data_IF_459223502092
#
_entry.id   IF_459223502092
#
_cell.length_a   1.000
_cell.length_b   1.000
_cell.length_c   1.000
_cell.angle_alpha   90.00
_cell.angle_beta   90.00
_cell.angle_gamma   90.00
#
_symmetry.space_group_name_H-M   'P 1'
#
loop_
_entity.id
_entity.type
_entity.pdbx_description
1 polymer ?
#
# COMPACT_ATOMS: atom_id res chain seq x y z
N UNK A 1 23.09 15.66 -4.63
CA UNK A 1 22.35 15.92 -6.29
C UNK A 1 22.23 14.87 -6.87
N UNK A 2 22.66 13.48 -6.54
CA UNK A 2 22.10 11.92 -6.50
C UNK A 2 21.71 11.73 -5.29
N UNK A 3 21.75 11.11 -4.17
CA UNK A 3 21.23 11.30 -3.09
C UNK A 3 20.13 11.81 -2.47
N UNK A 4 20.43 13.11 -2.41
CA UNK A 4 19.04 13.90 -2.67
C UNK A 4 17.92 13.41 -3.84
N UNK A 5 18.75 12.81 -4.58
CA UNK A 5 16.93 12.56 -5.65
C UNK A 5 16.67 11.50 -5.39
N UNK A 6 17.42 10.20 -5.01
CA UNK A 6 17.16 9.12 -4.29
C UNK A 6 16.09 9.49 -3.16
N UNK A 7 16.76 10.17 -2.01
CA UNK A 7 15.57 10.39 -1.06
C UNK A 7 13.99 11.32 -1.39
N UNK A 8 14.39 11.97 -2.13
CA UNK A 8 12.90 12.46 -2.81
C UNK A 8 12.38 11.51 -3.44
N UNK A 9 12.85 10.34 -4.27
CA UNK A 9 12.15 9.67 -5.46
C UNK A 9 11.10 8.62 -4.11
N UNK A 10 12.32 8.02 -2.55
CA UNK A 10 11.64 7.26 -2.03
C UNK A 10 10.55 7.93 -1.36
N UNK A 11 10.98 9.12 -1.02
CA UNK A 11 9.25 10.13 -0.14
C UNK A 11 8.64 10.01 -0.94
N UNK A 12 8.82 10.31 -2.38
CA UNK A 12 7.74 10.38 -3.35
C UNK A 12 7.04 9.41 -3.95
N UNK A 13 7.39 8.47 -3.77
CA UNK A 13 6.42 7.20 -3.59
C UNK A 13 5.91 6.65 -2.39
N UNK A 14 6.61 6.88 -1.60
CA UNK A 14 5.59 6.53 0.01
C UNK A 14 4.14 7.34 0.06
N UNK A 15 4.42 9.24 -0.60
CA UNK A 15 3.42 9.43 -0.89
C UNK A 15 2.33 9.31 -1.84
N UNK A 16 2.59 8.82 -3.08
CA UNK A 16 2.34 7.86 -3.91
C UNK A 16 0.74 6.88 -3.50
N UNK A 17 1.94 6.02 -2.59
CA UNK A 17 1.56 5.29 -2.50
C UNK A 17 0.31 5.14 -1.31
N UNK A 18 0.78 5.90 -0.45
CA UNK A 18 -0.92 6.73 0.63
C UNK A 18 -1.97 6.80 -0.37
N UNK A 19 -1.47 7.65 -1.15
CA UNK A 19 -2.53 7.99 -2.24
C UNK A 19 -3.36 6.97 -2.82
N UNK A 20 -2.87 5.88 -3.33
CA UNK A 20 -3.09 4.28 -3.16
C UNK A 20 -4.12 3.89 -2.30
N UNK A 21 -3.62 4.19 -0.96
CA UNK A 21 -4.76 3.39 0.11
C UNK A 21 -5.52 4.17 0.44
N UNK A 22 -5.63 5.63 0.19
CA UNK A 22 -7.08 6.43 0.26
C UNK A 22 -7.91 6.43 -1.09
N UNK A 23 -7.51 5.55 -2.31
CA UNK A 23 -8.26 5.38 -3.43
C UNK A 23 -9.09 4.03 -3.12
N UNK A 24 -8.01 3.28 -2.45
CA UNK A 24 -9.00 1.80 -1.75
C UNK A 24 -9.90 2.04 -0.84
N UNK A 25 -9.45 2.60 0.40
CA UNK A 25 -10.34 3.29 1.27
C UNK A 25 -11.85 4.17 0.65
N UNK A 26 -11.83 4.87 -0.23
CA UNK A 26 -12.90 5.30 -0.68
C UNK A 26 -13.65 4.11 -1.85
N UNK A 27 -13.32 3.54 -2.24
CA UNK A 27 -13.53 2.33 -2.78
C UNK A 27 -14.59 1.40 -1.94
N UNK A 28 -13.99 1.33 -0.67
CA UNK A 28 -14.31 0.59 0.83
C UNK A 28 -15.75 1.04 1.40
N UNK A 29 -15.85 2.21 1.18
CA UNK A 29 -16.35 3.35 2.00
C UNK A 29 -17.38 3.39 1.15
N UNK A 30 -17.77 3.43 0.10
CA UNK A 30 -18.44 3.41 -1.10
C UNK A 30 -19.80 2.31 -1.11
N UNK A 31 -18.90 1.13 -0.48
CA UNK A 31 -19.41 -0.54 -1.04
C UNK A 31 -19.65 -0.57 0.39
N UNK A 32 -19.76 0.47 1.67
CA UNK A 32 -20.21 0.21 3.06
C UNK A 32 -19.12 -1.06 3.72
N UNK A 33 -18.25 -1.15 3.47
CA UNK A 33 -16.89 -2.02 3.72
C UNK A 33 -16.11 -1.24 4.54
N UNK A 34 -16.32 -1.46 6.21
CA UNK A 34 -15.62 -0.54 7.05
C UNK A 34 -14.83 -1.37 7.83
N UNK A 35 -14.84 -2.21 7.36
CA UNK A 35 -13.30 -3.59 7.57
C UNK A 35 -12.01 -3.38 6.77
N UNK A 36 -12.33 -3.62 5.80
CA UNK A 36 -11.30 -2.58 4.53
C UNK A 36 -11.13 -1.43 4.36
N UNK A 37 -11.61 -0.67 4.75
CA UNK A 37 -11.77 0.72 4.84
C UNK A 37 -10.67 1.14 5.80
N UNK A 38 -11.07 0.37 7.11
CA UNK A 38 -9.94 0.59 7.96
C UNK A 38 -8.48 0.78 7.98
N UNK A 39 -8.60 -1.00 7.47
CA UNK A 39 -7.55 -1.26 6.99
C UNK A 39 -6.30 -0.17 6.26
N UNK A 40 -7.07 0.01 4.90
CA UNK A 40 -6.78 1.14 4.35
C UNK A 40 -5.93 2.37 4.47
N UNK A 41 -6.99 2.72 5.43
CA UNK A 41 -6.76 3.71 6.02
C UNK A 41 -5.47 4.21 7.54
N UNK A 42 -5.17 2.81 7.88
CA UNK A 42 -4.16 2.37 8.45
C UNK A 42 -3.03 2.01 8.01
N UNK A 43 -2.77 1.57 6.40
CA UNK A 43 -1.43 1.24 5.99
C UNK A 43 -0.67 2.68 5.71
N UNK A 44 -0.92 3.79 5.72
CA UNK A 44 -0.09 4.80 5.53
C UNK A 44 0.97 4.80 6.97
N UNK A 45 -0.01 5.56 7.90
CA UNK A 45 0.97 5.34 9.40
C UNK A 45 1.33 3.99 9.66
N UNK A 46 1.07 3.10 9.44
CA UNK A 46 1.85 1.59 9.66
C UNK A 46 2.80 1.32 9.23
N UNK A 47 3.11 1.66 7.85
CA UNK A 47 3.83 1.22 6.85
C UNK A 47 5.06 2.08 6.64
N UNK A 48 4.57 3.45 6.11
CA UNK A 48 4.51 4.21 5.61
C UNK A 48 5.76 5.94 6.16
N UNK A 49 4.76 5.99 7.32
CA UNK A 49 4.83 7.18 8.20
C UNK A 49 6.24 6.94 8.75
N UNK A 50 6.82 5.79 9.45
CA UNK A 50 8.40 5.62 9.39
C UNK A 50 9.45 6.03 8.82
N UNK A 51 8.81 6.34 7.37
CA UNK A 51 10.25 6.47 6.55
C UNK A 51 10.22 7.93 6.19
N UNK A 52 8.98 8.31 5.96
CA UNK A 52 8.78 9.64 5.66
C UNK A 52 8.63 10.57 6.45
N UNK A 53 8.58 10.12 8.26
CA UNK A 53 9.18 11.01 9.28
C UNK A 53 10.40 11.49 9.04
N UNK A 54 11.39 10.51 8.89
CA UNK A 54 13.01 10.73 8.24
C UNK A 54 13.34 11.77 7.72
N UNK A 55 12.48 12.02 6.52
CA UNK A 55 12.07 12.93 5.58
C UNK A 55 12.08 14.38 5.88
N UNK A 56 11.14 13.90 6.62
CA UNK A 56 10.38 15.76 7.55
C UNK A 56 11.55 15.56 8.83
N UNK A 57 12.39 15.40 9.12
CA UNK A 57 13.06 15.50 10.17
C UNK A 57 13.51 17.05 10.53
N UNK A 58 13.72 17.75 9.03
CA UNK A 58 13.78 19.38 9.54
C UNK A 58 13.05 20.33 9.34
N UNK A 59 11.31 19.52 9.28
CA UNK A 59 10.14 20.16 9.58
C UNK A 59 8.63 19.37 10.40
N UNK A 60 9.67 19.38 11.88
CA UNK A 60 8.79 18.98 12.68
C UNK A 60 7.62 19.00 12.99
N UNK A 61 7.21 20.47 12.50
CA UNK A 61 5.92 21.02 13.28
C UNK A 61 5.07 20.02 12.30
N UNK A 62 5.20 20.13 10.54
CA UNK A 62 5.03 19.37 9.87
C UNK A 62 4.77 17.96 9.48
N UNK A 63 5.78 17.57 10.15
CA UNK A 63 5.87 16.19 10.60
C UNK A 63 4.94 15.70 11.66
N UNK A 64 4.46 16.28 12.58
CA UNK A 64 3.66 15.96 13.93
C UNK A 64 1.79 16.34 13.25
N UNK A 65 2.02 16.93 11.83
CA UNK A 65 0.88 17.36 11.53
C UNK A 65 0.14 16.07 10.72
N UNK A 66 1.26 15.76 9.69
CA UNK A 66 1.00 14.72 8.84
C UNK A 66 0.26 13.51 10.01
N UNK A 67 1.46 13.02 10.57
CA UNK A 67 1.43 11.86 11.35
C UNK A 67 -0.67 12.41 12.05
N UNK A 68 -0.71 13.33 13.21
CA UNK A 68 -2.06 13.50 13.26
C UNK A 68 -3.00 13.36 12.11
N UNK A 69 -3.28 14.10 11.38
CA UNK A 69 -3.95 13.81 10.08
C UNK A 69 -4.03 12.08 9.56
N UNK A 70 -3.52 11.43 9.24
CA UNK A 70 -3.02 10.41 9.09
C UNK A 70 -3.95 9.13 10.19
N UNK A 71 -3.90 9.81 11.34
CA UNK A 71 -4.55 9.10 13.24
C UNK A 71 -5.46 9.23 12.56
N UNK A 72 -6.36 10.73 12.38
CA UNK A 72 -7.68 11.46 12.75
C UNK A 72 -8.05 10.68 11.52
N UNK A 73 -7.44 10.85 10.27
CA UNK A 73 -8.14 9.84 9.20
C UNK A 73 -8.63 8.00 8.90
N UNK A 74 -7.86 7.43 9.95
CA UNK A 74 -8.17 6.12 10.68
C UNK A 74 -9.09 6.04 11.55
N UNK A 75 -9.05 7.08 12.34
CA UNK A 75 -10.60 6.92 13.26
C UNK A 75 -11.85 7.72 12.84
N UNK A 76 -11.45 8.43 11.46
CA UNK A 76 -13.21 8.38 10.55
C UNK A 76 -13.14 7.70 9.55
N UNK A 77 -12.81 6.34 9.30
CA UNK A 77 -12.39 5.35 8.01
C UNK A 77 -13.54 4.29 8.58
N UNK A 78 -14.59 4.79 9.16
CA UNK A 78 -15.32 4.06 9.89
C UNK A 78 -17.13 3.53 9.64
N UNK A 79 -17.61 2.91 9.57
CA UNK A 79 -19.31 3.22 9.50
C UNK A 79 -20.01 3.80 10.31
N UNK A 80 -19.39 4.27 11.51
CA UNK A 80 -20.00 5.43 12.58
C UNK A 80 -19.95 6.58 12.33
N UNK A 81 -19.31 7.02 11.72
CA UNK A 81 -19.32 8.55 10.93
C UNK A 81 -19.79 8.74 9.35
N UNK A 82 -20.58 9.78 9.22
CA UNK A 82 -21.39 9.71 7.42
C UNK A 82 -20.10 9.95 7.13
N UNK A 83 -20.31 9.27 5.59
CA UNK A 83 -19.51 9.27 4.39
C UNK A 83 -19.24 10.57 4.10
N UNK A 84 -20.14 11.88 4.29
CA UNK A 84 -19.59 12.71 4.05
C UNK A 84 -18.72 13.56 5.25
N UNK A 85 -18.58 13.02 6.73
CA UNK A 85 -17.79 12.93 7.43
C UNK A 85 -16.22 12.26 7.00
N UNK A 86 -16.74 11.41 6.72
CA UNK A 86 -14.87 10.56 6.14
C UNK A 86 -14.22 10.80 4.58
N UNK A 87 -15.16 11.53 4.04
CA UNK A 87 -14.40 12.26 2.89
C UNK A 87 -13.78 13.43 3.14
N UNK A 88 -13.97 14.44 4.10
CA UNK A 88 -13.12 15.47 4.81
C UNK A 88 -12.16 14.91 5.08
N UNK A 89 -12.26 14.03 5.92
CA UNK A 89 -10.85 13.71 6.40
C UNK A 89 -10.38 12.80 5.17
N UNK A 90 -10.01 12.25 4.32
CA UNK A 90 -9.57 12.04 3.18
C UNK A 90 -9.25 13.37 2.28
N UNK A 91 -9.94 14.17 2.39
CA UNK A 91 -9.32 15.59 1.04
C UNK A 91 -8.42 16.46 2.08
N UNK A 92 -8.86 16.51 4.08
CA UNK A 92 -7.59 16.99 4.11
C UNK A 92 -6.46 16.05 4.31
N UNK A 93 -6.25 14.64 4.42
CA UNK A 93 -5.42 13.81 3.99
C UNK A 93 -4.90 13.77 2.89
N UNK A 94 -5.39 14.21 1.45
CA UNK A 94 -4.60 14.41 0.23
C UNK A 94 -4.07 15.77 0.10
N UNK A 95 -4.88 16.77 1.00
CA UNK A 95 -4.21 17.91 1.40
C UNK A 95 -2.68 18.16 1.61
N UNK A 96 -2.77 17.48 3.06
CA UNK A 96 -1.36 17.21 3.57
C UNK A 96 -0.43 15.94 2.90
N UNK A 97 -0.85 15.50 2.42
CA UNK A 97 -0.03 14.71 1.19
C UNK A 97 0.72 15.51 0.31
N UNK A 98 -0.41 16.53 -0.89
CA UNK A 98 -0.07 17.43 -1.59
C UNK A 98 0.99 18.60 -0.79
N UNK A 99 1.03 19.34 0.11
CA UNK A 99 1.51 19.85 0.78
C UNK A 99 2.93 19.39 0.89
N UNK A 100 3.09 17.89 2.06
CA UNK A 100 4.27 17.23 2.11
C UNK A 100 5.09 17.18 0.71
N UNK A 101 4.48 16.71 -0.25
CA UNK A 101 5.18 16.81 -1.33
C UNK A 101 5.96 18.03 -2.24
N UNK A 102 5.34 18.96 -1.97
CA UNK A 102 5.97 20.56 -2.07
C UNK A 102 7.00 20.83 -1.07
N UNK A 103 7.03 20.48 -0.13
CA UNK A 103 8.21 20.89 1.16
C UNK A 103 9.49 19.89 1.18
N UNK A 104 9.21 18.50 0.44
CA UNK A 104 10.19 17.82 0.42
C UNK A 104 10.91 17.74 -0.94
N UNK A 105 10.31 17.51 -1.95
CA UNK A 105 10.32 17.59 -3.51
C UNK A 105 10.19 18.58 -4.24
N UNK A 106 9.19 19.73 -3.68
CA UNK A 106 8.79 20.75 -4.58
C UNK A 106 8.93 20.84 -6.45
N UNK A 107 9.41 21.28 -6.97
CA UNK A 107 9.76 21.60 -8.53
C UNK A 107 10.08 20.06 -9.12
N UNK A 108 10.73 19.51 -8.73
CA UNK A 108 10.91 17.76 -9.18
C UNK A 108 9.79 16.56 -9.47
N UNK A 109 8.45 17.29 -8.97
CA UNK A 109 7.18 16.55 -8.61
C UNK A 109 6.71 17.22 -10.00
N UNK A 110 6.74 17.66 -10.77
CA UNK A 110 6.54 18.55 -11.89
C UNK A 110 7.10 17.73 -13.32
N UNK A 111 8.17 16.92 -13.32
CA UNK A 111 9.28 16.37 -13.89
C UNK A 111 8.77 14.86 -14.76
N UNK A 112 8.05 14.68 -15.45
CA UNK A 112 7.76 13.69 -16.30
C UNK A 112 8.36 12.41 -16.52
N UNK A 113 9.97 12.56 -16.35
CA UNK A 113 11.01 11.81 -16.07
C UNK A 113 11.05 10.98 -14.49
N UNK A 114 10.60 12.10 -13.65
CA UNK A 114 10.36 11.84 -12.17
C UNK A 114 9.19 10.78 -11.68
N UNK A 115 8.12 11.37 -12.50
CA UNK A 115 6.95 11.00 -12.26
C UNK A 115 7.44 9.19 -12.64
N UNK A 116 7.29 9.43 -13.76
CA UNK A 116 7.74 7.87 -14.68
C UNK A 116 8.30 6.99 -13.61
N UNK A 117 9.19 7.20 -12.54
CA UNK A 117 10.49 6.76 -12.00
C UNK A 117 9.16 6.26 -10.27
N UNK A 118 8.58 7.41 -10.52
CA UNK A 118 7.61 6.97 -9.01
C UNK A 118 6.46 5.95 -9.74
N UNK A 119 5.69 6.17 -10.86
CA UNK A 119 5.06 5.17 -11.41
C UNK A 119 5.46 3.80 -11.55
N UNK A 120 7.17 3.30 -11.79
CA UNK A 120 7.49 2.26 -11.60
C UNK A 120 7.65 1.38 -10.06
N UNK A 121 7.85 2.32 -8.79
CA UNK A 121 8.08 2.13 -7.79
C UNK A 121 6.93 1.16 -7.49
N UNK A 122 5.65 2.31 -8.20
CA UNK A 122 4.13 1.65 -7.55
C UNK A 122 4.13 0.47 -8.13
N UNK A 123 4.40 0.43 -9.53
CA UNK A 123 4.17 -1.01 -10.00
C UNK A 123 5.07 -2.01 -9.50
N UNK A 124 6.79 -2.04 -9.18
CA UNK A 124 7.18 -2.60 -8.46
C UNK A 124 6.55 -3.45 -7.17
N UNK A 125 5.79 -2.36 -6.49
CA UNK A 125 5.12 -2.70 -5.25
C UNK A 125 3.81 -3.68 -5.40
N UNK A 126 3.08 -3.43 -6.58
CA UNK A 126 2.10 -4.14 -6.75
C UNK A 126 2.08 -5.31 -7.16
N UNK A 127 3.28 -5.86 -8.24
CA UNK A 127 3.93 -7.17 -7.95
C UNK A 127 3.91 -7.59 -6.92
N UNK A 128 4.91 -7.59 -6.00
CA UNK A 128 4.76 -7.96 -4.30
C UNK A 128 3.42 -8.32 -3.60
N UNK A 129 2.23 -6.86 -3.40
CA UNK A 129 0.72 -7.30 -2.93
C UNK A 129 -0.17 -8.28 -3.70
N UNK A 130 0.17 -8.06 -4.82
CA UNK A 130 -0.68 -9.28 -5.56
C UNK A 130 0.32 -10.56 -5.40
N UNK A 131 1.14 -10.49 -4.97
CA UNK A 131 1.62 -12.21 -4.82
C UNK A 131 1.60 -12.42 -3.35
N UNK A 132 1.28 -11.59 -2.55
CA UNK A 132 0.96 -11.79 -1.22
C UNK A 132 -0.34 -12.52 -0.95
N UNK A 133 -1.12 -11.27 -2.12
CA UNK A 133 -2.85 -11.25 -1.75
C UNK A 133 -3.83 -12.96 -2.92
N UNK A 134 -2.64 -13.27 -3.81
CA UNK A 134 -3.01 -13.95 -4.66
C UNK A 134 -2.79 -15.69 -4.91
N UNK A 135 -3.43 -16.25 -4.45
CA UNK A 135 -2.67 -17.80 -4.65
C UNK A 135 -3.78 -18.84 -5.19
N UNK A 136 -3.16 -19.82 -6.10
CA UNK A 136 -3.96 -20.56 -6.71
C UNK A 136 -5.12 -19.91 -6.88
N UNK A 137 -5.23 -18.69 -7.72
CA UNK A 137 -6.08 -18.30 -8.43
C UNK A 137 -7.56 -17.52 -7.05
N UNK A 138 -7.18 -17.82 -6.10
CA UNK A 138 -7.57 -17.61 -4.55
C UNK A 138 -7.25 -16.25 -4.05
N UNK A 139 -8.16 -15.15 -4.06
CA UNK A 139 -7.74 -14.10 -3.33
C UNK A 139 -7.47 -14.88 -1.39
N UNK A 140 -6.89 -14.67 -1.59
CA UNK A 140 -6.44 -15.39 0.42
C UNK A 140 -6.11 -13.83 0.99
N UNK A 141 -5.54 -12.93 0.43
CA UNK A 141 -5.86 -11.27 1.39
C UNK A 141 -6.12 -10.75 0.59
N UNK A 142 -7.57 -9.61 0.76
CA UNK A 142 -7.82 -9.42 0.35
C UNK A 142 -7.44 -7.03 0.30
N UNK A 143 -7.19 -7.37 1.12
CA UNK A 143 -6.53 -5.74 1.32
C UNK A 143 -5.13 -5.82 0.56
N UNK A 144 -4.21 -6.71 0.41
CA UNK A 144 -3.33 -6.36 -0.34
C UNK A 144 -3.91 -6.57 -1.78
N UNK A 145 -4.56 -7.50 -2.28
CA UNK A 145 -5.52 -7.50 -3.48
C UNK A 145 -5.98 -6.43 -3.77
N UNK A 146 -6.38 -5.09 -2.96
CA UNK A 146 -6.17 -4.01 -3.41
C UNK A 146 -5.61 -2.66 -3.50
N UNK A 147 -4.48 -3.20 -2.71
CA UNK A 147 -3.12 -2.26 -2.18
C UNK A 147 -2.88 -2.36 -3.76
N UNK A 148 -2.45 -3.51 -4.70
CA UNK A 148 -1.41 -3.85 -5.76
C UNK A 148 -2.45 -3.54 -6.89
N UNK A 149 -4.30 -3.55 -6.40
CA UNK A 149 -4.92 -2.54 -8.06
C UNK A 149 -4.66 -1.03 -7.89
N UNK A 150 -4.84 -1.00 -6.56
CA UNK A 150 -4.47 0.99 -5.77
C UNK A 150 -3.21 1.10 -6.68
N UNK A 151 -1.92 0.86 -6.37
CA UNK A 151 -0.45 1.27 -7.13
C UNK A 151 -1.23 1.01 -8.78
N UNK A 152 -1.16 0.22 -9.45
CA UNK A 152 -1.73 0.06 -10.59
C UNK A 152 -2.52 1.33 -11.01
N UNK A 153 -3.29 1.39 -10.04
CA UNK A 153 -4.59 2.52 -10.70
C UNK A 153 -3.69 3.92 -10.61
N UNK A 154 -2.74 4.30 -9.76
CA UNK A 154 -2.40 5.31 -9.38
C UNK A 154 -0.88 5.48 -9.92
N UNK A 155 -0.21 4.58 -10.78
CA UNK A 155 0.57 4.87 -12.25
C UNK A 155 0.14 5.08 -13.15
N UNK A 156 -1.14 4.81 -13.36
CA UNK A 156 -1.92 4.96 -14.78
C UNK A 156 -2.69 6.88 -14.32
N UNK A 157 -2.66 7.40 -12.79
CA UNK A 157 -3.07 8.24 -12.58
C UNK A 157 -2.01 9.45 -13.18
N UNK A 158 -0.62 9.02 -12.64
CA UNK A 158 0.61 9.65 -13.15
C UNK A 158 0.41 9.69 -14.33
N UNK A 159 0.41 8.83 -15.33
CA UNK A 159 1.12 9.20 -16.36
C UNK A 159 -0.22 9.84 -16.92
N UNK A 160 -1.37 10.33 -16.68
CA UNK A 160 -2.14 11.11 -17.00
C UNK A 160 -1.68 12.22 -17.38
N UNK A 161 -1.23 12.81 -16.30
CA UNK A 161 -0.29 14.29 -15.96
C UNK A 161 1.04 14.57 -16.11
N UNK A 162 1.56 13.82 -17.39
CA UNK A 162 2.58 13.40 -17.95
C UNK A 162 2.52 14.03 -18.95
N UNK A 163 3.61 14.99 -20.20
CA UNK A 163 3.83 15.05 -21.51
C UNK A 163 4.68 14.05 -22.19
N UNK A 164 4.04 13.36 -22.85
CA UNK A 164 4.93 11.34 -23.12
C UNK A 164 4.74 11.64 -24.23
N UNK A 165 4.99 11.04 -25.49
CA UNK A 165 5.11 11.04 -27.23
C UNK A 165 3.86 9.95 -26.84
N UNK A 166 2.54 10.48 -27.38
CA UNK A 166 0.81 9.78 -27.37
C UNK A 166 1.12 8.21 -28.04
N UNK A 167 2.56 7.48 -28.37
CA UNK A 167 2.35 6.36 -28.54
C UNK A 167 3.23 5.49 -27.39
N UNK A 168 3.88 5.95 -26.55
CA UNK A 168 4.09 5.75 -25.58
C UNK A 168 3.19 5.45 -24.62
N UNK A 169 2.27 6.54 -24.31
CA UNK A 169 1.33 7.17 -23.34
C UNK A 169 0.17 5.74 -23.97
N UNK A 170 0.05 5.61 -24.99
CA UNK A 170 -1.17 4.47 -25.62
C UNK A 170 -0.81 3.08 -25.37
N UNK A 171 0.53 2.76 -25.04
CA UNK A 171 1.04 1.61 -25.04
C UNK A 171 0.95 1.28 -23.82
N UNK A 172 1.44 2.51 -22.81
CA UNK A 172 1.42 2.06 -21.27
C UNK A 172 0.29 2.10 -21.08
N UNK A 173 -0.96 2.68 -21.28
CA UNK A 173 -2.11 2.49 -21.08
C UNK A 173 -2.56 1.57 -21.53
N UNK A 174 -2.40 0.48 -22.37
CA UNK A 174 -3.11 -0.77 -23.27
C UNK A 174 -2.22 -1.73 -22.22
N UNK A 175 -1.02 -1.84 -21.64
CA UNK A 175 -0.90 -2.68 -21.08
C UNK A 175 -1.06 -2.37 -19.30
N UNK A 176 -1.83 -1.31 -18.92
CA UNK A 176 -1.83 -0.85 -17.46
C UNK A 176 -3.67 -2.38 -17.89
N UNK A 177 -4.13 -1.66 -18.97
CA UNK A 177 -5.59 -2.53 -18.64
C UNK A 177 -5.45 -3.83 -18.73
N UNK A 178 -4.59 -4.45 -19.45
CA UNK A 178 -4.05 -5.63 -19.40
C UNK A 178 -3.92 -6.35 -18.01
N UNK A 179 -3.03 -5.55 -17.32
CA UNK A 179 -2.61 -5.84 -15.90
C UNK A 179 -4.16 -5.76 -15.06
N UNK A 180 -5.05 -4.54 -15.20
CA UNK A 180 -6.16 -4.62 -15.03
C UNK A 180 -7.47 -5.93 -15.63
N UNK A 181 -7.04 -6.48 -16.44
CA UNK A 181 -8.04 -7.39 -16.34
C UNK A 181 -7.18 -8.70 -15.95
N UNK A 182 -5.79 -8.77 -16.10
CA UNK A 182 -5.41 -10.23 -15.06
C UNK A 182 -5.64 -9.80 -13.70
N UNK A 183 -5.78 -8.94 -13.17
CA UNK A 183 -6.23 -8.53 -11.60
C UNK A 183 -7.74 -9.45 -11.73
N UNK A 184 -8.47 -8.90 -12.79
CA UNK A 184 -9.72 -9.27 -12.73
C UNK A 184 -10.03 -10.80 -13.06
N UNK A 185 -9.48 -11.54 -13.90
CA UNK A 185 -9.42 -13.34 -13.65
C UNK A 185 -8.56 -13.55 -12.64
N UNK A 186 -8.26 -13.04 -11.53
CA UNK A 186 -6.86 -13.66 -10.89
C UNK A 186 -6.20 -14.53 -11.63
N UNK A 187 -5.68 -13.98 -12.55
CA UNK A 187 -4.36 -14.50 -13.21
C UNK A 187 -3.29 -14.60 -11.90
N UNK A 188 -2.12 -16.05 -12.66
CA UNK A 188 -1.09 -16.42 -11.52
C UNK A 188 -0.05 -15.12 -11.04
N UNK A 189 0.30 -14.96 -10.20
CA UNK A 189 1.16 -14.01 -9.86
C UNK A 189 2.60 -14.11 -10.72
N UNK A 190 3.00 -14.97 -11.53
CA UNK A 190 3.81 -14.88 -12.47
C UNK A 190 3.68 -14.08 -13.72
N UNK A 191 2.11 -14.31 -14.38
CA UNK A 191 1.28 -13.69 -15.03
C UNK A 191 1.40 -12.05 -14.99
N UNK A 192 0.82 -11.72 -13.94
CA UNK A 192 0.98 -10.63 -13.23
C UNK A 192 2.24 -9.50 -13.24
N UNK A 193 3.10 -10.24 -13.12
CA UNK A 193 4.51 -9.92 -12.72
C UNK A 193 5.20 -9.67 -14.18
N UNK A 194 4.70 -10.41 -15.29
CA UNK A 194 5.42 -10.05 -16.86
C UNK A 194 4.16 -9.15 -17.56
N UNK A 195 3.02 -9.17 -16.99
CA UNK A 195 2.70 -7.74 -17.54
C UNK A 195 2.97 -6.54 -17.05
N UNK A 196 3.40 -6.60 -15.84
CA UNK A 196 3.90 -5.39 -14.94
C UNK A 196 5.21 -4.67 -15.16
N UNK A 197 6.06 -6.00 -16.02
CA UNK A 197 7.52 -5.40 -16.37
C UNK A 197 7.52 -4.92 -17.84
N UNK A 198 6.27 -5.05 -18.52
CA UNK A 198 5.95 -4.84 -19.67
C UNK A 198 5.99 -3.05 -19.50
N UNK A 199 5.24 -2.70 -18.58
CA UNK A 199 4.75 -1.81 -18.26
C UNK A 199 5.75 -0.47 -17.91
N UNK A 200 6.73 -1.36 -16.57
CA UNK A 200 7.86 -0.79 -16.32
C UNK A 200 8.62 -0.50 -17.47
N UNK A 201 9.51 -1.39 -18.09
CA UNK A 201 10.13 -1.04 -19.16
C UNK A 201 9.40 0.04 -20.41
N UNK A 202 8.20 0.25 -20.57
CA UNK A 202 7.61 1.14 -20.95
C UNK A 202 8.35 3.02 -19.94
N UNK A 203 7.64 2.64 -18.84
CA UNK A 203 8.18 4.20 -18.49
C UNK A 203 9.52 4.15 -17.86
N UNK A 204 10.30 3.22 -18.27
CA UNK A 204 11.89 3.38 -17.88
C UNK A 204 12.71 3.94 -19.59
N UNK A 205 11.46 3.70 -20.69
CA UNK A 205 12.20 4.33 -21.92
C UNK A 205 11.69 6.06 -21.58
N UNK A 206 10.67 6.40 -20.71
CA UNK A 206 10.04 7.76 -19.91
C UNK A 206 11.25 8.19 -19.29
N UNK A 207 11.64 7.33 -18.18
CA UNK A 207 12.44 8.38 -17.39
C UNK A 207 13.56 8.27 -17.50
N UNK A 208 14.56 7.22 -18.52
CA UNK A 208 15.49 6.95 -19.04
C UNK A 208 16.57 6.24 -17.90
N UNK A 209 15.59 5.34 -17.14
CA UNK A 209 16.02 4.86 -15.71
C UNK A 209 15.88 3.50 -15.93
N UNK A 210 16.59 2.61 -15.36
CA UNK A 210 15.95 1.47 -15.36
C UNK A 210 15.52 1.39 -13.80
N UNK A 211 14.30 0.38 -13.77
CA UNK A 211 13.68 0.26 -12.00
C UNK A 211 14.58 -0.63 -11.50
N UNK A 212 14.90 -0.18 -10.26
CA UNK A 212 15.33 -1.53 -8.93
C UNK A 212 13.80 -2.70 -9.04
N UNK A 213 14.32 -3.95 -8.27
CA UNK A 213 12.78 -4.62 -7.94
C UNK A 213 12.39 -3.60 -6.02
N UNK A 214 11.16 -3.62 -5.98
CA UNK A 214 10.82 -3.30 -4.78
C UNK A 214 11.40 -3.79 -3.62
N UNK A 215 11.85 -2.76 -2.36
CA UNK A 215 12.42 -3.36 -1.49
C UNK A 215 11.24 -3.25 -0.22
N UNK A 216 10.28 -3.12 -1.02
CA UNK A 216 9.06 -2.97 -0.08
C UNK A 216 9.14 -4.32 0.45
N UNK A 217 9.10 -4.01 1.61
CA UNK A 217 9.05 -5.83 2.38
C UNK A 217 8.21 -6.53 1.99
N UNK A 218 8.21 -7.70 1.93
CA UNK A 218 7.13 -8.56 2.45
C UNK A 218 7.11 -8.34 3.25
N UNK A 219 5.85 -8.17 3.71
CA UNK A 219 5.47 -7.49 5.30
C UNK A 219 6.28 -8.69 6.63
N UNK A 220 7.00 -7.84 6.64
CA UNK A 220 8.11 -8.20 7.78
C UNK A 220 7.44 -9.56 8.45
N UNK A 221 5.95 -9.41 8.83
CA UNK A 221 5.22 -10.56 9.55
C UNK A 221 4.01 -10.95 8.40
N UNK A 222 4.51 -11.85 7.30
CA UNK A 222 3.80 -12.60 7.00
C UNK A 222 2.78 -12.73 7.81
N UNK A 223 1.49 -13.31 7.20
CA UNK A 223 0.14 -13.33 7.42
C UNK A 223 0.34 -14.78 8.13
N UNK A 224 -0.64 -14.95 9.52
CA UNK A 224 -0.29 -16.06 10.21
C UNK A 224 -0.49 -17.62 9.25
N UNK A 225 -1.70 -17.06 8.26
CA UNK A 225 -1.48 -18.64 7.08
C UNK A 225 -0.46 -18.45 6.40
N UNK A 226 -0.21 -17.35 5.79
CA UNK A 226 0.89 -17.45 4.94
C UNK A 226 2.50 -18.22 5.62
N UNK A 227 2.24 -17.84 7.02
CA UNK A 227 3.27 -18.58 7.50
C UNK A 227 3.50 -20.15 7.99
N UNK A 228 2.38 -20.06 8.29
CA UNK A 228 2.17 -21.96 8.18
C UNK A 228 2.21 -22.60 7.03
N UNK A 229 1.77 -21.55 5.96
CA UNK A 229 1.50 -22.68 4.07
C UNK A 229 2.80 -22.49 4.05
N UNK A 230 4.31 -21.65 4.59
CA UNK A 230 5.64 -21.93 4.42
C UNK A 230 5.88 -23.13 5.31
N UNK A 231 5.46 -23.98 5.92
CA UNK A 231 5.67 -24.62 6.68
C UNK A 231 6.30 -23.90 8.21
N UNK A 232 6.08 -22.65 8.67
CA UNK A 232 6.45 -22.71 10.22
C UNK A 232 5.19 -23.19 10.52
N UNK A 233 5.94 -23.36 12.12
CA UNK A 233 5.06 -24.51 13.18
C UNK A 233 4.22 -23.29 13.97
N UNK A 234 2.83 -23.59 14.36
CA UNK A 234 1.93 -22.18 14.91
C UNK A 234 2.48 -21.44 16.02
N UNK A 235 3.40 -22.22 16.86
CA UNK A 235 4.17 -21.46 18.00
C UNK A 235 5.20 -20.65 17.74
N UNK A 236 6.03 -20.59 16.09
CA UNK A 236 6.76 -20.17 15.91
C UNK A 236 6.48 -18.71 14.89
N UNK A 237 5.16 -18.84 14.95
CA UNK A 237 4.25 -17.71 14.19
C UNK A 237 5.06 -16.04 14.86
N UNK A 238 5.64 -15.58 13.63
CA UNK A 238 5.79 -13.89 14.11
C UNK A 238 4.72 -12.93 14.12
N UNK A 239 4.15 -12.17 15.16
CA UNK A 239 3.35 -11.25 14.74
C UNK A 239 4.12 -10.08 14.94
N UNK A 240 3.59 -9.28 13.81
CA UNK A 240 3.80 -7.59 13.71
C UNK A 240 3.96 -6.71 15.40
N UNK A 241 4.96 -5.91 15.74
CA UNK A 241 4.70 -5.46 16.98
C UNK A 241 3.77 -5.19 17.41
N UNK A 242 3.97 -5.23 18.46
CA UNK A 242 1.96 -4.61 19.79
C UNK A 242 1.16 -5.90 19.54
N UNK A 243 1.39 -7.13 18.36
CA UNK A 243 0.44 -7.98 18.15
C UNK A 243 0.55 -9.11 19.16
N UNK A 244 -0.10 -9.51 19.57
CA UNK A 244 0.17 -11.11 20.60
C UNK A 244 0.09 -12.48 19.74
N UNK A 245 0.36 -13.07 19.63
CA UNK A 245 -0.03 -14.43 18.84
C UNK A 245 -0.94 -15.65 20.23
N UNK A 246 -1.98 -15.44 19.54
CA UNK A 246 -2.94 -16.46 20.19
C UNK A 246 -2.83 -18.08 19.42
N UNK A 247 -2.98 -18.47 20.19
CA UNK A 247 -3.12 -20.35 19.58
C UNK A 247 -4.56 -20.67 19.89
N UNK A 248 -5.26 -21.19 18.83
CA UNK A 248 -6.84 -21.88 19.09
C UNK A 248 -6.57 -22.77 20.48
N UNK A 249 -7.22 -23.40 20.57
CA UNK A 249 -7.11 -24.80 21.84
C UNK A 249 -7.75 -25.95 21.44
N UNK A 250 -8.43 -25.81 19.88
CA UNK A 250 -8.67 -27.18 19.87
C UNK A 250 -7.46 -27.59 18.44
N UNK A 251 -7.56 -26.73 17.23
CA UNK A 251 -6.91 -26.84 16.52
C UNK A 251 -4.96 -26.24 16.16
N UNK A 252 -4.86 -25.65 17.09
CA UNK A 252 -3.46 -24.40 17.46
C UNK A 252 -3.32 -23.72 16.47
N UNK A 253 -4.60 -23.17 15.74
CA UNK A 253 -4.92 -22.30 14.37
C UNK A 253 -4.15 -20.85 14.99
N UNK A 254 -3.09 -19.92 14.66
CA UNK A 254 -2.58 -19.05 15.23
C UNK A 254 -3.24 -17.62 14.45
N UNK A 255 -3.81 -17.12 15.31
CA UNK A 255 -3.69 -15.45 15.25
C UNK A 255 -3.16 -14.21 15.79
N UNK A 256 -2.52 -13.37 14.90
CA UNK A 256 -2.13 -12.14 15.81
C UNK A 256 -3.22 -11.38 16.44
N UNK A 257 -2.76 -10.75 17.05
CA UNK A 257 -3.99 -9.98 17.84
C UNK A 257 -3.78 -9.00 18.62
N UNK A 258 -4.33 -7.99 19.03
CA UNK A 258 -3.98 -6.98 20.14
C UNK A 258 -3.85 -7.28 21.57
N UNK A 259 -3.52 -6.63 22.36
CA UNK A 259 -3.49 -7.29 24.05
C UNK A 259 -4.93 -7.35 23.89
N UNK A 260 -5.65 -6.44 23.57
CA UNK A 260 -7.47 -7.02 24.20
C UNK A 260 -8.29 -7.29 23.48
N UNK A 261 -8.10 -7.76 22.15
CA UNK A 261 -7.84 -8.65 21.55
C UNK A 261 -7.93 -10.34 22.28
N UNK A 262 -6.50 -10.38 22.19
CA UNK A 262 -5.81 -11.47 22.97
C UNK A 262 -6.79 -12.03 24.68
N UNK A 263 -6.99 -10.85 25.57
CA UNK A 263 -7.93 -10.88 26.43
C UNK A 263 -9.53 -11.52 26.35
N UNK A 264 -9.85 -10.75 25.04
CA UNK A 264 -11.03 -11.59 24.73
C UNK A 264 -11.18 -12.83 24.35
N UNK A 265 -10.47 -13.43 23.28
CA UNK A 265 -9.98 -14.74 22.98
C UNK A 265 -10.05 -15.64 24.06
N UNK A 266 -8.89 -15.33 24.91
CA UNK A 266 -8.87 -16.24 26.33
C UNK A 266 -10.25 -15.82 27.25
N UNK A 267 -10.64 -15.00 27.73
CA UNK A 267 -11.92 -15.06 28.24
C UNK A 267 -13.27 -15.52 27.71
N UNK A 268 -13.14 -16.04 26.14
CA UNK A 268 -14.30 -16.81 25.40
C UNK A 268 -13.33 -18.39 25.16
N UNK A 269 -12.56 -18.95 25.79
CA UNK A 269 -12.02 -20.06 25.92
C UNK A 269 -11.16 -20.65 24.09
N UNK A 270 -11.25 -19.58 23.43
CA UNK A 270 -11.27 -20.02 21.98
C UNK A 270 -9.65 -20.17 21.90
N UNK A 271 -8.57 -19.52 22.18
CA UNK A 271 -7.17 -19.52 22.66
C UNK A 271 -6.60 -19.02 23.50
N UNK A 272 -5.17 -19.30 23.94
CA UNK A 272 -4.07 -18.77 24.47
C UNK A 272 -3.14 -18.56 23.94
N UNK A 273 -2.68 -16.95 25.13
CA UNK A 273 -1.67 -16.72 23.86
C UNK A 273 -0.01 -17.63 23.88
N UNK A 274 0.74 -17.76 22.91
CA UNK A 274 1.67 -18.51 22.79
C UNK A 274 3.39 -17.96 23.16
#
# INVERSE_FOLDING_TARGET
AFADSEEKLEFGSELQETLGHFWALELNLDENNSELALIHAAHPIAELYGSMSEKLADHPEFDAKLKQTLMDLQNKATTEVTREQAQEAIDEAKTIVAEAQDIVIGDMANDDAFKAQLANILLETSKVEYAEAVNDGIIEEMAEFQDGSAFVWRAKELLSTMNVDSTIASNISSNIEAIEQAYTEKASPSEVSALVDNVIADFEIVSGVESTESSHMEEAFQSPKKQLNSGISPNAIECKPEMILVLNNNDSRPACVTETGADKLESLGWGMRA
#
